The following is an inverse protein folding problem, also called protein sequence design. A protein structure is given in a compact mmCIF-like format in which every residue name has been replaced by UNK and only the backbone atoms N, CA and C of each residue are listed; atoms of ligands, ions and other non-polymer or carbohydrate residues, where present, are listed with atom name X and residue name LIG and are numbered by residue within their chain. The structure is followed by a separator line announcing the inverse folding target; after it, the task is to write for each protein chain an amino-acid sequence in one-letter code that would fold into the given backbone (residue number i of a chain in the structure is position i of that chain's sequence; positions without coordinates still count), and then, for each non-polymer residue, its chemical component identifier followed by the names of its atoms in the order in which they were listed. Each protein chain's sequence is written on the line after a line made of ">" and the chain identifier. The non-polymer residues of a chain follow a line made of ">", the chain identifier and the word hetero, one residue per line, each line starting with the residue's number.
data_IF_854088071917
#
_entry.id   IF_854088071917
#
_cell.length_a   1.000
_cell.length_b   1.000
_cell.length_c   1.000
_cell.angle_alpha   90.00
_cell.angle_beta   90.00
_cell.angle_gamma   90.00
#
_symmetry.space_group_name_H-M   'P 1'
#
loop_
_entity.id
_entity.type
_entity.pdbx_description
1 polymer ?
#
# COMPACT_ATOMS: atom_id res chain seq x y z
N UNK A 1 -23.06 5.17 -18.76
CA UNK A 1 -22.56 5.25 -18.05
C UNK A 1 -21.63 4.28 -17.97
N UNK A 2 -20.04 4.47 -17.76
CA UNK A 2 -19.24 2.94 -17.66
C UNK A 2 -19.38 2.55 -16.28
N UNK A 3 -19.83 1.62 -16.05
CA UNK A 3 -19.67 0.94 -14.58
C UNK A 3 -18.21 0.13 -13.87
N UNK A 4 -17.08 0.80 -14.18
CA UNK A 4 -16.39 0.86 -13.68
C UNK A 4 -16.10 -0.17 -12.43
N UNK A 5 -15.77 -1.48 -12.77
CA UNK A 5 -15.32 -2.80 -11.38
C UNK A 5 -14.07 -2.11 -10.49
N UNK A 6 -13.62 -1.57 -9.41
CA UNK A 6 -12.98 -2.11 -9.08
C UNK A 6 -12.64 -3.32 -8.26
N UNK A 7 -10.60 -3.51 -8.02
CA UNK A 7 -10.26 -4.69 -7.02
C UNK A 7 -9.46 -3.69 -5.90
N UNK A 8 -9.70 -4.35 -4.80
CA UNK A 8 -9.05 -3.55 -3.25
C UNK A 8 -8.24 -4.99 -3.02
N UNK A 9 -6.87 -4.50 -2.62
CA UNK A 9 -5.85 -5.56 -2.30
C UNK A 9 -4.97 -4.88 -1.08
N UNK A 10 -4.80 -5.43 -0.37
CA UNK A 10 -4.07 -5.33 0.89
C UNK A 10 -2.55 -5.96 0.99
N UNK A 11 -1.52 -4.94 1.25
CA UNK A 11 -0.08 -5.01 1.51
C UNK A 11 0.12 -4.35 2.65
N UNK A 12 1.48 -4.35 2.58
CA UNK A 12 2.24 -3.92 3.85
C UNK A 12 3.40 -2.95 3.80
N UNK A 13 3.69 -1.97 3.44
CA UNK A 13 4.53 -1.20 3.66
C UNK A 13 5.46 -1.17 4.85
N UNK A 14 7.36 -0.96 4.00
CA UNK A 14 8.37 -1.03 5.44
C UNK A 14 9.07 -0.16 4.58
N UNK A 15 9.54 0.94 6.18
CA UNK A 15 10.50 1.42 6.37
C UNK A 15 11.24 1.97 7.27
N UNK A 16 12.70 2.31 7.75
CA UNK A 16 13.38 2.68 9.18
C UNK A 16 12.75 4.50 9.17
N UNK A 17 12.31 4.63 8.38
CA UNK A 17 12.48 6.22 8.03
C UNK A 17 11.31 7.01 8.10
N UNK A 18 10.29 5.83 8.67
CA UNK A 18 8.91 6.77 8.81
C UNK A 18 7.35 6.11 8.10
N UNK A 19 6.10 6.42 8.68
CA UNK A 19 5.17 6.07 8.24
C UNK A 19 4.93 6.43 6.36
N UNK A 20 5.12 8.05 6.35
CA UNK A 20 4.94 8.26 4.90
C UNK A 20 6.03 7.71 3.76
N UNK A 21 7.43 7.42 4.56
CA UNK A 21 8.40 6.60 3.26
C UNK A 21 7.80 5.12 3.13
N UNK A 22 7.02 4.31 4.43
CA UNK A 22 6.51 3.01 4.26
C UNK A 22 5.85 2.89 3.35
N UNK A 23 4.79 3.91 3.29
CA UNK A 23 3.40 3.92 2.19
C UNK A 23 3.89 4.39 1.21
N UNK A 24 5.15 5.29 0.81
CA UNK A 24 6.13 5.34 -0.47
C UNK A 24 6.35 3.94 -0.91
N UNK A 25 6.85 3.21 -0.49
CA UNK A 25 7.60 1.75 -0.58
C UNK A 25 6.31 1.03 -1.09
N UNK A 26 5.25 0.88 -0.08
CA UNK A 26 4.18 0.16 -0.58
C UNK A 26 3.82 0.29 -2.04
N UNK A 27 3.19 1.67 -2.63
CA UNK A 27 2.78 2.22 -3.33
C UNK A 27 3.89 2.19 -4.52
N UNK A 28 5.08 1.98 -5.06
CA UNK A 28 5.78 2.17 -5.48
C UNK A 28 6.47 0.52 -5.88
N UNK A 29 6.04 -0.33 -4.91
CA UNK A 29 6.47 -1.84 -5.10
C UNK A 29 4.82 -1.92 -5.66
N UNK A 30 4.01 -2.04 -5.28
CA UNK A 30 2.48 -2.01 -6.14
C UNK A 30 2.31 -2.05 -7.35
N UNK A 31 2.75 -0.50 -7.89
CA UNK A 31 2.50 0.13 -9.30
C UNK A 31 2.92 -0.72 -10.24
N UNK A 32 4.50 -1.46 -9.64
CA UNK A 32 5.34 -2.46 -11.10
C UNK A 32 4.52 -3.52 -10.98
N UNK A 33 3.22 -3.83 -10.67
CA UNK A 33 2.85 -4.27 -11.09
C UNK A 33 1.09 -4.73 -11.52
N UNK A 34 0.47 -3.90 -10.87
CA UNK A 34 -0.68 -3.43 -10.62
C UNK A 34 -0.70 -1.70 -11.45
N UNK A 35 -1.83 -1.50 -12.01
CA UNK A 35 -2.15 -0.67 -13.08
C UNK A 35 -3.29 -0.39 -12.64
N UNK A 36 -3.56 1.10 -12.81
CA UNK A 36 -4.25 1.91 -12.84
C UNK A 36 -5.08 2.25 -11.38
N UNK A 37 -3.98 2.61 -10.54
CA UNK A 37 -3.77 2.52 -8.66
C UNK A 37 -4.50 3.87 -8.67
N UNK A 38 -6.03 4.06 -8.23
CA UNK A 38 -6.77 5.19 -7.63
C UNK A 38 -6.45 5.84 -6.63
N UNK A 39 -6.46 4.57 -5.65
CA UNK A 39 -6.36 5.28 -4.07
C UNK A 39 -6.14 4.08 -2.88
N UNK A 40 -5.38 4.76 -1.78
CA UNK A 40 -5.04 3.74 -0.66
C UNK A 40 -5.83 4.16 0.34
N UNK A 41 -5.82 3.15 1.48
CA UNK A 41 -6.43 3.53 2.38
C UNK A 41 -5.60 2.91 3.69
N UNK A 42 -5.14 3.56 4.92
CA UNK A 42 -4.03 3.18 5.85
C UNK A 42 -4.74 2.12 6.53
N UNK A 43 -4.79 0.89 6.83
CA UNK A 43 -5.61 0.18 8.03
C UNK A 43 -4.85 -0.28 9.02
N UNK A 44 -3.66 -0.18 9.29
CA UNK A 44 -2.91 -0.02 10.70
C UNK A 44 -1.37 0.04 10.23
N UNK A 45 -0.93 0.86 11.34
CA UNK A 45 0.37 1.27 11.39
C UNK A 45 1.04 0.70 12.73
N UNK A 46 2.32 -0.17 12.57
CA UNK A 46 3.06 -0.52 13.40
C UNK A 46 3.94 -0.08 12.95
N UNK A 47 5.02 -1.33 14.06
CA UNK A 47 6.58 -1.26 13.77
C UNK A 47 7.48 -2.75 14.37
N UNK A 48 8.16 -2.66 14.39
CA UNK A 48 9.56 -3.58 15.18
C UNK A 48 10.15 -2.45 15.83
N UNK A 49 10.48 -2.92 16.72
CA UNK A 49 11.42 -2.82 18.29
C UNK A 49 12.62 -3.19 18.45
N UNK A 50 14.07 -2.61 18.34
CA UNK A 50 15.44 -3.16 18.27
C UNK A 50 15.65 -2.62 19.38
N UNK A 51 16.67 -3.00 20.53
CA UNK A 51 17.37 -1.76 21.29
C UNK A 51 16.76 -0.45 21.70
N UNK A 52 15.32 -0.92 22.11
CA UNK A 52 15.00 0.26 22.15
C UNK A 52 14.07 1.41 21.42
N UNK A 53 14.02 0.80 20.36
CA UNK A 53 14.10 2.05 19.04
C UNK A 53 13.29 1.38 18.03
N UNK A 54 12.61 2.39 17.41
CA UNK A 54 11.85 1.65 16.14
C UNK A 54 13.02 1.60 14.94
N UNK A 55 13.23 0.31 14.50
CA UNK A 55 13.81 -0.24 13.83
C UNK A 55 13.12 -0.13 12.22
N UNK A 56 11.65 -0.49 12.45
CA UNK A 56 11.14 -0.71 11.13
C UNK A 56 9.86 -0.20 11.19
N UNK A 57 8.99 0.54 10.81
CA UNK A 57 7.96 0.93 10.46
C UNK A 57 7.03 0.11 9.59
N UNK A 58 5.76 -0.61 9.65
CA UNK A 58 4.98 -1.46 9.18
C UNK A 58 3.63 -0.44 9.07
N UNK A 59 3.51 -0.56 8.02
CA UNK A 59 1.82 0.13 7.21
C UNK A 59 1.58 -0.61 6.14
N UNK A 60 0.12 -1.49 7.13
CA UNK A 60 -0.75 -1.63 6.72
C UNK A 60 -1.92 -0.75 5.18
N UNK A 61 -2.15 -1.12 4.34
CA UNK A 61 -2.40 -0.68 2.89
C UNK A 61 -3.42 -1.22 2.57
N UNK A 62 -5.13 -1.07 2.11
CA UNK A 62 -5.74 -1.08 1.37
C UNK A 62 -5.45 -0.50 0.03
N UNK A 63 -5.26 -1.04 -1.44
CA UNK A 63 -4.90 -0.28 -2.38
C UNK A 63 -6.17 -0.37 -3.57
N UNK A 64 -6.85 0.33 -3.71
CA UNK A 64 -7.69 0.50 -4.72
C UNK A 64 -7.08 0.60 -6.69
N UNK A 65 -7.25 -0.03 -6.90
CA UNK A 65 -7.62 -0.09 -8.85
C UNK A 65 -8.46 -0.41 -9.42
N UNK A 66 -8.50 0.07 -10.84
CA UNK A 66 -9.92 0.04 -11.51
C UNK A 66 -9.50 -1.55 -12.21
N UNK A 67 -9.99 -2.42 -12.61
CA UNK A 67 -9.65 -3.61 -13.10
C UNK A 67 -10.19 -3.34 -14.25
N UNK A 68 -9.27 -3.66 -15.52
CA UNK A 68 -9.58 -3.86 -17.26
C UNK A 68 -11.01 -5.07 -17.09
N UNK A 69 -11.96 -4.05 -18.27
CA UNK A 69 -12.61 -5.35 -18.83
C UNK A 69 -12.12 -6.11 -19.58
N UNK A 70 -12.04 -7.58 -19.73
CA UNK A 70 -11.89 -8.69 -20.07
C UNK A 70 -12.56 -8.38 -21.48
N UNK A 71 -11.31 -8.45 -22.15
CA UNK A 71 -12.47 -8.55 -23.63
C UNK A 71 -12.79 -10.12 -24.36
#
# INVERSE_FOLDING_TARGET
>A
MSNHTYRVTEVVGTSPDGVDQAVRNAITRASQTLRKLDWFEVTQVRGQIEEGQVAHWQVGLKLGFRLEESD
#
